data_IF_689837394662
#
_entry.id   IF_689837394662
#
_cell.length_a   1.000
_cell.length_b   1.000
_cell.length_c   1.000
_cell.angle_alpha   90.00
_cell.angle_beta   90.00
_cell.angle_gamma   90.00
#
_symmetry.space_group_name_H-M   'P 1'
#
loop_
_entity.id
_entity.type
_entity.pdbx_description
1 polymer ?
#
# COMPACT_ATOMS: atom_id res chain seq x y z
N UNK A 1 14.12 24.29 5.62
CA UNK A 1 13.09 25.12 5.15
C UNK A 1 11.77 24.55 4.62
N UNK A 2 11.03 24.85 4.85
CA UNK A 2 9.32 24.76 4.37
C UNK A 2 9.25 24.97 3.60
N UNK A 3 9.16 23.81 2.73
CA UNK A 3 8.90 24.05 0.97
C UNK A 3 7.42 25.12 1.19
N UNK A 4 7.43 26.19 0.43
CA UNK A 4 5.33 26.60 0.58
C UNK A 4 4.68 25.70 -0.32
N UNK A 5 3.27 25.60 0.19
CA UNK A 5 2.20 24.49 -0.46
C UNK A 5 2.33 24.84 -2.02
N UNK A 6 2.85 25.14 -2.63
CA UNK A 6 2.95 25.71 -4.23
C UNK A 6 4.27 24.98 -4.54
N UNK A 7 4.62 24.63 -3.75
CA UNK A 7 6.16 23.15 -4.27
C UNK A 7 5.63 21.78 -4.75
N UNK A 8 4.26 21.78 -3.70
CA UNK A 8 4.44 20.53 -3.53
C UNK A 8 3.30 20.22 -4.87
N UNK A 9 3.16 20.79 -5.77
CA UNK A 9 2.14 20.88 -6.63
C UNK A 9 2.36 20.64 -8.15
N UNK A 10 4.05 21.64 -7.92
CA UNK A 10 4.46 21.75 -9.00
C UNK A 10 5.94 20.42 -9.45
N UNK A 11 6.19 19.32 -8.47
CA UNK A 11 6.76 18.21 -8.79
C UNK A 11 5.92 17.37 -10.08
N UNK A 12 6.93 17.65 -10.74
CA UNK A 12 6.38 16.55 -12.46
C UNK A 12 6.44 15.24 -12.32
N UNK A 13 5.64 14.65 -12.78
CA UNK A 13 5.94 12.78 -12.65
C UNK A 13 6.94 12.28 -12.81
N UNK A 14 7.62 13.26 -14.27
CA UNK A 14 9.26 12.68 -13.91
C UNK A 14 10.01 12.54 -12.96
N UNK A 15 9.84 13.93 -12.05
CA UNK A 15 10.87 13.53 -10.98
C UNK A 15 9.96 12.61 -9.89
N UNK A 16 9.27 12.51 -9.46
CA UNK A 16 8.56 12.14 -9.06
C UNK A 16 9.05 10.16 -9.04
N UNK A 17 9.01 9.88 -10.31
CA UNK A 17 9.38 8.15 -10.50
C UNK A 17 10.47 8.07 -10.75
N UNK A 18 11.67 8.69 -11.03
CA UNK A 18 12.84 8.65 -10.82
C UNK A 18 13.31 8.95 -9.33
N UNK A 19 12.80 9.62 -8.59
CA UNK A 19 13.00 9.53 -6.94
C UNK A 19 12.67 8.07 -6.35
N UNK A 20 11.53 7.63 -6.60
CA UNK A 20 11.09 6.41 -5.95
C UNK A 20 11.70 5.29 -6.94
N UNK A 21 11.97 5.25 -8.12
CA UNK A 21 13.51 4.24 -8.37
C UNK A 21 14.58 4.14 -7.59
N UNK A 22 15.57 5.74 -7.76
CA UNK A 22 16.26 5.80 -6.94
C UNK A 22 16.28 5.60 -5.46
N UNK A 23 15.43 5.79 -4.63
CA UNK A 23 15.23 5.47 -3.52
C UNK A 23 14.73 3.94 -3.15
N UNK A 24 14.28 3.50 -3.96
CA UNK A 24 14.28 2.00 -3.92
C UNK A 24 15.51 1.55 -4.11
N UNK A 25 16.42 1.47 -4.72
CA UNK A 25 17.44 0.49 -5.28
C UNK A 25 18.45 0.99 -4.21
N UNK A 26 18.42 2.17 -3.80
CA UNK A 26 19.04 3.03 -2.82
C UNK A 26 20.13 1.99 -1.44
N UNK A 27 21.38 1.67 -1.27
CA UNK A 27 21.43 0.51 -0.64
C UNK A 27 21.55 1.46 1.07
N UNK A 28 21.05 2.70 1.40
CA UNK A 28 20.92 3.26 2.28
C UNK A 28 19.53 3.46 3.54
N UNK A 29 18.85 2.58 2.97
CA UNK A 29 17.57 1.94 3.33
C UNK A 29 16.89 0.92 3.13
N UNK A 30 16.40 0.22 4.15
CA UNK A 30 15.61 -0.98 4.14
C UNK A 30 14.38 -1.08 3.91
N UNK A 31 13.90 -0.04 3.91
CA UNK A 31 12.22 0.06 3.63
C UNK A 31 12.00 1.51 3.05
N UNK A 32 10.68 1.76 2.65
CA UNK A 32 9.72 3.00 2.40
C UNK A 32 8.99 2.83 2.49
N UNK A 33 8.08 3.62 3.32
CA UNK A 33 6.81 4.17 3.64
C UNK A 33 6.53 4.91 2.78
N UNK A 34 5.02 5.33 2.47
CA UNK A 34 4.74 6.52 1.64
C UNK A 34 4.14 7.06 2.92
N UNK A 35 4.56 8.66 2.59
CA UNK A 35 4.09 9.47 3.60
C UNK A 35 2.05 9.66 3.72
N UNK A 36 1.69 9.14 2.36
CA UNK A 36 0.19 9.38 2.43
C UNK A 36 -0.33 8.65 1.16
N UNK A 37 -1.55 8.87 0.52
CA UNK A 37 -2.64 8.15 -0.43
C UNK A 37 -2.47 9.64 -1.21
N UNK A 38 -3.22 9.52 -2.34
CA UNK A 38 -3.14 10.61 -3.50
C UNK A 38 -3.90 10.20 -4.66
N UNK A 39 -3.82 10.65 -5.64
CA UNK A 39 -4.59 10.41 -6.96
C UNK A 39 -3.61 10.52 -8.22
N UNK A 40 -2.13 10.62 -8.31
CA UNK A 40 -1.75 11.05 -9.12
C UNK A 40 -0.56 9.96 -9.87
N UNK A 41 -0.29 9.12 -8.89
CA UNK A 41 1.44 7.87 -8.99
C UNK A 41 0.37 7.29 -10.07
N UNK A 42 -0.22 7.39 -10.46
CA UNK A 42 -0.03 6.35 -12.24
C UNK A 42 0.13 7.38 -13.28
N UNK A 43 0.33 8.77 -13.15
CA UNK A 43 1.02 9.67 -13.68
C UNK A 43 3.05 9.54 -13.58
N UNK A 44 3.03 8.86 -12.29
CA UNK A 44 4.68 8.62 -12.03
C UNK A 44 4.80 6.97 -12.82
N UNK A 45 4.23 6.01 -13.12
CA UNK A 45 4.68 5.12 -13.44
C UNK A 45 5.36 4.68 -14.81
N UNK A 46 5.07 6.15 -16.02
CA UNK A 46 5.99 6.49 -16.92
C UNK A 46 7.56 6.13 -16.84
N UNK A 47 7.66 6.70 -15.57
CA UNK A 47 9.31 7.62 -15.41
C UNK A 47 9.68 6.76 -14.07
N UNK A 48 8.92 5.12 -13.54
CA UNK A 48 9.72 4.20 -13.03
C UNK A 48 10.42 3.29 -13.90
N UNK A 49 11.76 3.10 -13.10
CA UNK A 49 12.45 2.13 -14.05
C UNK A 49 12.38 0.77 -13.08
N UNK A 50 10.94 -0.10 -13.83
CA UNK A 50 10.64 -1.70 -12.88
C UNK A 50 11.92 -2.64 -13.18
N UNK A 51 12.54 -2.18 -14.42
CA UNK A 51 13.92 -3.21 -14.56
C UNK A 51 14.86 -2.94 -13.84
N UNK A 52 15.15 -1.42 -13.49
CA UNK A 52 16.33 -1.35 -12.20
C UNK A 52 15.67 -1.95 -11.13
N UNK A 53 14.74 -1.71 -10.52
CA UNK A 53 14.43 -2.36 -9.35
C UNK A 53 13.90 -3.95 -9.43
N UNK A 54 13.71 -4.55 -10.30
CA UNK A 54 13.65 -6.21 -10.37
C UNK A 54 15.18 -6.46 -10.29
N UNK A 55 16.19 -5.74 -10.59
CA UNK A 55 17.52 -6.24 -10.41
C UNK A 55 18.16 -6.25 -9.37
N UNK A 56 17.97 -4.90 -8.15
CA UNK A 56 17.91 -4.48 -6.86
C UNK A 56 17.42 -4.89 -5.84
N UNK A 57 18.42 -5.49 -4.91
CA UNK A 57 17.54 -6.29 -3.39
C UNK A 57 16.59 -5.91 -3.56
N UNK A 58 15.56 -7.06 -2.61
CA UNK A 58 14.31 -6.41 -2.41
C UNK A 58 14.44 -6.12 -1.57
N UNK A 59 12.88 -4.78 -1.24
CA UNK A 59 13.12 -3.97 0.25
C UNK A 59 11.61 -3.60 0.12
N UNK A 60 11.35 -3.32 1.67
CA UNK A 60 9.65 -3.27 1.61
C UNK A 60 9.29 -1.88 1.04
N UNK A 61 7.79 -1.97 0.47
CA UNK A 61 7.18 -0.51 0.20
C UNK A 61 6.13 -0.76 1.20
N UNK A 62 5.65 0.28 1.45
CA UNK A 62 4.37 0.39 2.41
C UNK A 62 3.56 1.31 2.29
N UNK A 63 2.20 1.55 2.15
CA UNK A 63 1.51 2.53 1.70
C UNK A 63 0.01 1.84 1.10
N UNK A 64 -0.78 2.68 1.22
CA UNK A 64 -2.14 1.90 1.25
C UNK A 64 -2.72 3.21 -0.44
N UNK A 65 -4.22 2.77 -0.41
CA UNK A 65 -4.52 3.86 -1.89
C UNK A 65 -3.77 4.29 -3.13
N UNK A 66 -3.46 5.72 -3.17
CA UNK A 66 -3.41 5.84 -4.68
C UNK A 66 -1.63 5.09 -4.40
N UNK A 67 -1.39 4.90 -3.51
CA UNK A 67 -0.19 3.50 -3.24
C UNK A 67 -0.28 2.29 -3.83
N UNK A 68 -1.60 2.02 -4.11
CA UNK A 68 -1.52 0.74 -5.23
C UNK A 68 -0.88 0.70 -6.00
N UNK A 69 -1.09 1.77 -7.20
CA UNK A 69 0.35 1.98 -8.28
C UNK A 69 1.14 1.23 -7.85
N UNK A 70 1.72 1.43 -7.05
CA UNK A 70 3.58 0.85 -6.89
C UNK A 70 3.35 -0.64 -6.32
N UNK A 71 2.29 -0.61 -5.20
CA UNK A 71 2.40 -1.94 -3.80
C UNK A 71 1.03 -3.32 -4.78
N UNK A 72 1.37 -3.04 -6.22
CA UNK A 72 0.57 -4.09 -7.30
C UNK A 72 1.56 -4.00 -8.23
N UNK A 73 2.42 -2.96 -8.85
CA UNK A 73 3.20 -3.21 -9.62
C UNK A 73 4.41 -3.93 -9.52
N UNK A 74 4.97 -3.44 -8.02
CA UNK A 74 6.33 -4.92 -7.74
C UNK A 74 5.72 -6.37 -7.54
N UNK A 75 4.81 -6.81 -7.26
CA UNK A 75 4.93 -8.40 -6.96
C UNK A 75 4.71 -8.70 -8.41
N UNK A 76 3.81 -7.45 -9.08
CA UNK A 76 3.31 -8.25 -10.99
C UNK A 76 4.51 -8.04 -11.91
N UNK A 77 5.47 -7.43 -12.02
CA UNK A 77 6.30 -6.67 -12.81
C UNK A 77 8.23 -7.21 -12.03
N UNK A 78 7.80 -6.99 -10.84
CA UNK A 78 9.33 -7.53 -10.27
C UNK A 78 9.43 -8.43 -9.47
N UNK A 79 8.55 -9.07 -9.51
CA UNK A 79 8.42 -10.43 -8.43
C UNK A 79 8.80 -10.10 -6.84
N UNK A 80 8.31 -8.93 -6.48
CA UNK A 80 9.18 -8.25 -5.03
C UNK A 80 7.32 -8.29 -4.48
N UNK A 81 7.64 -8.50 -3.13
CA UNK A 81 6.39 -8.30 -2.16
C UNK A 81 6.27 -6.98 -1.95
N UNK A 82 5.00 -6.47 -1.68
CA UNK A 82 4.96 -5.07 -0.82
C UNK A 82 3.97 -5.36 0.03
N UNK A 83 3.91 -4.12 1.29
CA UNK A 83 2.72 -3.87 2.05
C UNK A 83 1.77 -2.72 2.01
N UNK A 84 0.31 -3.51 1.18
CA UNK A 84 -0.81 -2.85 1.14
C UNK A 84 -1.36 -2.50 2.76
N UNK A 85 -0.97 -1.58 3.33
CA UNK A 85 -0.92 -1.08 4.93
C UNK A 85 -1.23 0.33 4.91
N UNK A 86 -0.80 0.94 6.44
CA UNK A 86 -0.90 2.17 6.78
C UNK A 86 0.30 3.25 6.10
N UNK A 87 0.39 4.09 5.91
CA UNK A 87 1.15 5.37 5.43
C UNK A 87 1.55 6.07 6.46
N UNK A 88 2.78 6.40 6.79
CA UNK A 88 3.24 7.35 7.79
C UNK A 88 2.84 7.93 8.39
N UNK A 89 1.90 8.64 8.43
CA UNK A 89 0.92 9.30 9.10
C UNK A 89 0.10 8.62 10.28
N UNK A 90 -0.16 7.02 9.24
CA UNK A 90 -1.09 6.24 10.58
C UNK A 90 -0.36 6.18 12.03
N UNK A 91 1.21 5.89 11.60
CA UNK A 91 2.20 5.82 13.00
C UNK A 91 2.43 6.88 13.48
N UNK A 92 1.79 8.08 13.45
CA UNK A 92 1.94 9.02 14.48
C UNK A 92 0.89 9.06 15.08
N UNK A 93 0.15 8.10 15.59
CA UNK A 93 -0.97 8.04 16.63
C UNK A 93 -0.34 7.31 17.91
N UNK A 94 -0.91 7.68 19.06
CA UNK A 94 -0.40 7.14 20.24
C UNK A 94 -1.68 6.63 21.40
N UNK A 95 -2.30 5.65 21.98
CA UNK A 95 -0.83 4.53 21.45
C UNK A 95 -1.19 4.14 19.99
N UNK A 96 -0.36 3.32 19.11
CA UNK A 96 -0.85 2.78 18.67
C UNK A 96 -2.12 1.68 18.20
N UNK A 97 -2.95 1.44 17.17
CA UNK A 97 -3.57 0.75 16.58
C UNK A 97 -3.22 -0.60 16.55
N UNK A 98 -3.61 -1.89 16.88
CA UNK A 98 -2.81 -3.50 16.99
C UNK A 98 -2.86 -3.05 14.82
N UNK A 99 -3.73 -2.52 14.24
CA UNK A 99 -3.05 -2.94 12.72
C UNK A 99 -2.05 -2.01 12.61
N UNK A 100 -1.72 -0.63 12.60
CA UNK A 100 -0.22 0.11 12.79
C UNK A 100 1.06 -0.85 13.49
N UNK A 101 0.80 -1.45 14.57
CA UNK A 101 1.31 -2.16 15.09
C UNK A 101 2.13 -3.63 14.46
N UNK A 102 0.83 -4.17 13.91
CA UNK A 102 1.18 -5.52 13.04
C UNK A 102 1.72 -4.93 12.11
N UNK A 103 1.55 -3.95 11.05
CA UNK A 103 2.31 -3.37 9.75
C UNK A 103 3.98 -3.43 9.97
N UNK A 104 3.74 -2.18 11.47
CA UNK A 104 5.22 -2.47 11.69
C UNK A 104 5.83 -3.71 12.35
N UNK A 105 5.45 -4.74 12.34
CA UNK A 105 5.96 -5.81 12.78
C UNK A 105 5.95 -6.83 11.27
N UNK A 106 5.14 -6.80 10.59
CA UNK A 106 5.56 -7.53 9.28
C UNK A 106 6.92 -6.94 8.42
N UNK A 107 6.97 -5.51 8.68
CA UNK A 107 8.02 -4.60 8.16
C UNK A 107 9.98 -4.93 8.81
N UNK A 108 9.57 -5.27 10.48
CA UNK A 108 10.67 -5.80 10.71
C UNK A 108 10.65 -7.57 10.41
N UNK A 109 9.70 -8.11 10.49
CA UNK A 109 9.93 -9.41 10.51
C UNK A 109 9.40 -10.18 11.71
N UNK A 110 8.89 -9.47 13.20
CA UNK A 110 8.63 -10.11 14.16
C UNK A 110 7.30 -10.50 13.65
N UNK A 111 6.23 -10.24 13.00
CA UNK A 111 4.51 -10.44 12.62
C UNK A 111 5.03 -10.81 11.27
N UNK A 112 4.43 -12.94 11.53
CA UNK A 112 4.58 -13.64 10.52
C UNK A 112 3.27 -13.85 9.77
N UNK A 113 2.34 -13.55 10.91
CA UNK A 113 0.44 -13.61 11.12
C UNK A 113 -0.15 -12.61 11.21
N UNK A 114 -0.73 -12.04 10.21
CA UNK A 114 -2.36 -11.33 10.40
C UNK A 114 -3.17 -11.58 10.66
N UNK A 115 -3.70 -11.12 11.73
CA UNK A 115 -5.11 -11.73 12.02
C UNK A 115 -6.25 -10.22 11.75
N UNK A 116 -7.72 -10.50 11.04
CA UNK A 116 -8.18 -9.65 11.21
C UNK A 116 -8.81 -8.93 12.68
N UNK A 117 -8.53 -7.33 12.33
CA UNK A 117 -8.98 -6.48 13.78
C UNK A 117 -10.96 -6.75 13.77
N UNK A 118 -11.32 -5.89 14.89
CA UNK A 118 -12.43 -6.82 15.77
C UNK A 118 -13.45 -5.21 14.56
N UNK A 119 -13.28 -4.66 14.14
CA UNK A 119 -14.14 -3.60 14.07
C UNK A 119 -13.48 -2.74 12.86
N UNK A 120 -14.15 -1.18 12.80
CA UNK A 120 -13.69 -0.17 11.93
C UNK A 120 -14.21 1.06 12.26
N UNK A 121 -13.52 2.22 11.92
CA UNK A 121 -14.05 3.62 12.42
C UNK A 121 -14.63 3.90 11.45
N UNK A 122 -15.51 4.56 11.47
CA UNK A 122 -16.73 5.49 10.26
C UNK A 122 -15.84 6.87 10.05
N UNK A 123 -15.75 7.32 8.67
CA UNK A 123 -14.84 8.86 8.35
C UNK A 123 -15.69 9.75 9.16
N UNK A 124 -17.03 9.78 9.71
CA UNK A 124 -18.01 11.01 10.30
C UNK A 124 -17.45 11.04 11.75
N UNK A 125 -16.66 9.41 12.35
CA UNK A 125 -16.46 9.58 13.85
C UNK A 125 -15.02 9.73 14.00
N UNK A 126 -14.38 10.25 13.04
CA UNK A 126 -12.97 10.81 13.42
C UNK A 126 -12.66 11.72 14.27
N UNK A 127 -12.31 11.50 15.32
CA UNK A 127 -12.03 12.44 16.38
C UNK A 127 -10.14 13.17 15.87
N UNK A 128 -9.69 13.09 15.15
CA UNK A 128 -8.53 13.61 15.09
C UNK A 128 -8.48 14.70 14.59
N UNK A 129 -7.93 15.76 15.28
CA UNK A 129 -8.02 16.92 14.68
C UNK A 129 -6.98 17.55 14.86
N UNK A 130 -6.57 18.90 14.73
CA UNK A 130 -4.95 19.85 14.85
C UNK A 130 -5.03 19.44 16.66
N UNK A 131 -6.13 20.16 17.15
CA UNK A 131 -5.77 19.89 18.57
C UNK A 131 -5.64 18.50 19.27
N UNK A 132 -5.68 17.94 18.26
CA UNK A 132 -5.71 16.16 18.85
C UNK A 132 -4.84 15.30 17.53
N UNK A 133 -4.04 15.65 17.54
CA UNK A 133 -3.62 14.93 15.95
C UNK A 133 -2.88 13.30 16.73
N UNK A 134 -2.56 13.07 17.37
CA UNK A 134 -2.45 11.89 17.63
C UNK A 134 -3.35 10.82 18.58
N UNK A 135 -5.23 11.56 18.13
CA UNK A 135 -5.38 10.19 18.62
C UNK A 135 -5.88 9.06 17.20
N UNK A 136 -5.80 7.49 18.28
CA UNK A 136 -6.24 6.37 17.73
C UNK A 136 -7.43 6.18 17.17
N UNK A 137 -7.77 4.95 16.66
CA UNK A 137 -8.49 4.70 15.83
C UNK A 137 -10.01 4.58 16.98
N UNK A 138 -10.89 5.36 16.78
CA UNK A 138 -12.56 4.99 17.57
C UNK A 138 -13.06 4.09 16.55
N UNK A 139 -12.76 3.05 17.71
CA UNK A 139 -13.77 1.83 16.61
C UNK A 139 -15.27 1.94 16.88
N UNK A 140 -15.88 2.44 15.91
CA UNK A 140 -17.71 2.55 15.75
C UNK A 140 -17.81 1.53 15.17
N UNK A 141 -17.86 0.52 14.31
CA UNK A 141 -18.42 -0.31 13.70
C UNK A 141 -18.14 -1.89 13.94
N UNK A 142 -18.30 -2.96 14.12
CA UNK A 142 -18.18 -4.37 14.05
C UNK A 142 -17.55 -4.63 12.51
N UNK A 143 -16.74 -5.10 12.34
CA UNK A 143 -16.51 -6.16 11.52
C UNK A 143 -17.12 -7.30 10.92
N UNK A 144 -17.88 -7.22 9.65
CA UNK A 144 -18.70 -8.26 9.46
C UNK A 144 -18.42 -8.97 8.36
N UNK A 145 -17.24 -10.21 8.37
CA UNK A 145 -16.49 -11.27 7.06
C UNK A 145 -17.94 -11.86 6.83
N UNK A 146 -18.07 -11.51 5.50
CA UNK A 146 -18.86 -12.59 4.54
C UNK A 146 -18.10 -13.59 3.60
N UNK A 147 -18.20 -14.89 3.61
CA UNK A 147 -17.92 -15.81 2.76
C UNK A 147 -18.70 -15.90 1.25
N UNK A 148 -17.86 -16.07 -0.28
CA UNK A 148 -18.83 -16.40 -1.31
C UNK A 148 -17.92 -17.00 -2.17
N UNK A 149 -18.35 -18.65 -2.20
CA UNK A 149 -19.69 -19.01 -1.80
C UNK A 149 -19.23 -19.62 -0.21
N UNK A 150 -20.24 -19.84 0.73
CA UNK A 150 -20.23 -19.92 1.93
C UNK A 150 -19.24 -21.50 2.36
N UNK A 151 -18.03 -20.88 2.40
CA UNK A 151 -17.27 -22.60 2.47
C UNK A 151 -15.94 -22.15 3.51
N UNK A 152 -16.01 -22.82 4.93
CA UNK A 152 -14.77 -23.23 5.17
C UNK A 152 -13.42 -23.48 4.82
N UNK A 153 -13.28 -22.59 4.07
CA UNK A 153 -11.75 -22.68 3.09
C UNK A 153 -10.73 -21.75 3.26
N UNK A 154 -9.34 -22.68 3.19
CA UNK A 154 -7.81 -22.12 3.38
C UNK A 154 -7.40 -21.97 1.72
N UNK A 155 -7.03 -20.91 1.72
CA UNK A 155 -6.44 -20.80 0.60
C UNK A 155 -4.94 -20.35 0.69
N UNK A 156 -4.28 -21.16 -0.04
CA UNK A 156 -2.66 -21.06 -0.20
C UNK A 156 -2.41 -20.31 -1.84
N UNK A 157 -1.46 -19.43 -1.96
CA UNK A 157 -1.34 -18.26 -3.25
C UNK A 157 -0.54 -17.63 -2.73
N UNK A 158 0.19 -16.88 -3.61
CA UNK A 158 0.16 -15.35 -3.75
C UNK A 158 -0.88 -14.15 -3.81
N UNK A 159 -0.82 -13.43 -2.75
CA UNK A 159 -2.22 -12.39 -2.64
C UNK A 159 -1.63 -10.95 -3.74
N UNK A 160 -2.56 -10.69 -4.62
CA UNK A 160 -2.51 -8.99 -5.09
C UNK A 160 -3.78 -8.34 -5.04
N UNK A 161 -3.67 -7.55 -4.74
CA UNK A 161 -5.04 -6.55 -5.05
C UNK A 161 -4.50 -5.09 -4.50
N UNK A 162 -5.73 -4.58 -3.95
CA UNK A 162 -5.36 -2.92 -3.65
C UNK A 162 -6.52 -2.29 -3.65
N UNK A 163 -6.19 -0.90 -4.13
CA UNK A 163 -7.66 -0.15 -4.16
C UNK A 163 -7.86 -0.28 -5.39
N UNK A 164 -9.33 -0.41 -5.92
CA UNK A 164 -10.05 -1.28 -7.00
C UNK A 164 -9.68 -0.01 -7.73
N UNK A 165 -10.20 1.76 -7.67
CA UNK A 165 -10.60 2.60 -8.00
C UNK A 165 -8.73 2.83 -8.63
N UNK A 166 -7.78 2.87 -8.63
CA UNK A 166 -6.38 2.73 -8.73
C UNK A 166 -5.81 1.61 -9.76
N UNK A 167 -6.24 0.42 -9.51
CA UNK A 167 -6.64 -0.59 -10.43
C UNK A 167 -6.87 -0.67 -11.54
N UNK A 168 -8.19 0.20 -12.18
CA UNK A 168 -8.96 0.43 -13.05
C UNK A 168 -7.68 1.42 -14.13
N UNK A 169 -6.36 2.18 -13.84
CA UNK A 169 -5.65 2.82 -14.12
C UNK A 169 -4.69 1.94 -14.35
N UNK A 170 -4.64 0.76 -14.08
CA UNK A 170 -3.43 -0.24 -14.03
C UNK A 170 -3.82 -1.42 -15.65
N UNK A 171 -5.06 -2.07 -14.87
CA UNK A 171 -5.35 -3.25 -16.05
C UNK A 171 -5.74 -2.82 -17.26
N UNK A 172 -5.06 -3.26 -18.37
CA UNK A 172 -5.59 -3.26 -19.86
C UNK A 172 -4.53 -2.57 -20.13
N UNK A 173 -3.37 -1.49 -19.43
CA UNK A 173 -2.15 -0.86 -19.99
C UNK A 173 -0.94 -1.60 -19.96
N UNK A 174 -0.08 -0.67 -20.41
CA UNK A 174 1.34 -1.70 -20.84
C UNK A 174 2.06 -2.40 -19.33
N UNK A 175 1.13 -1.83 -18.35
CA UNK A 175 1.75 -2.47 -16.91
C UNK A 175 1.47 -3.23 -16.16
N UNK A 176 0.06 -3.93 -17.13
CA UNK A 176 -0.74 -4.78 -16.80
C UNK A 176 0.01 -6.61 -17.01
N UNK A 177 0.49 -6.83 -15.81
CA UNK A 177 1.16 -8.14 -15.65
C UNK A 177 0.11 -8.94 -15.00
N UNK A 178 -0.94 -8.92 -14.36
CA UNK A 178 -1.97 -9.45 -14.01
C UNK A 178 -2.44 -10.64 -14.13
N UNK A 179 -2.46 -11.58 -15.68
CA UNK A 179 -2.42 -12.77 -15.93
C UNK A 179 -1.69 -13.80 -16.10
N UNK A 180 0.18 -12.95 -16.64
CA UNK A 180 1.02 -13.89 -16.34
C UNK A 180 0.94 -14.19 -15.16
N UNK A 181 1.36 -13.46 -14.01
CA UNK A 181 1.65 -13.43 -12.59
C UNK A 181 0.08 -14.14 -11.78
N UNK A 182 -1.11 -14.52 -12.61
CA UNK A 182 -1.72 -15.25 -11.80
C UNK A 182 -1.83 -16.70 -12.16
N UNK A 183 -1.21 -16.50 -13.54
CA UNK A 183 -1.11 -17.87 -14.04
C UNK A 183 0.17 -18.84 -13.50
N UNK A 184 1.13 -17.82 -13.59
CA UNK A 184 2.18 -18.36 -13.04
C UNK A 184 2.45 -18.45 -11.75
N UNK A 185 1.36 -18.31 -10.37
CA UNK A 185 1.59 -18.14 -8.94
C UNK A 185 0.77 -18.60 -8.60
N UNK A 186 -0.28 -18.81 -9.72
CA UNK A 186 -2.27 -19.39 -8.74
C UNK A 186 -2.26 -18.28 -8.03
N UNK A 187 -2.24 -16.93 -8.26
CA UNK A 187 -2.49 -16.47 -6.93
C UNK A 187 -3.95 -15.77 -7.07
N UNK A 188 -4.27 -15.24 -5.31
CA UNK A 188 -5.55 -15.14 -5.42
C UNK A 188 -5.75 -13.59 -5.09
N UNK A 189 -6.68 -13.35 -5.87
CA UNK A 189 -6.79 -11.54 -6.07
C UNK A 189 -7.41 -11.24 -4.42
N UNK A 190 -6.91 -10.07 -4.28
CA UNK A 190 -7.89 -9.85 -3.02
C UNK A 190 -7.76 -8.07 -3.31
N UNK A 191 -9.09 -7.41 -3.26
CA UNK A 191 -9.49 -6.13 -3.99
C UNK A 191 -10.31 -5.97 -3.08
N UNK A 192 -9.89 -4.39 -2.59
CA UNK A 192 -10.04 -3.65 -1.57
C UNK A 192 -11.65 -2.96 -1.47
N UNK A 193 -12.95 -2.92 -2.02
CA UNK A 193 -14.07 -2.45 -2.07
C UNK A 193 -13.92 -1.36 -0.77
N UNK A 194 -13.53 -0.06 -1.12
CA UNK A 194 -14.20 1.24 -0.11
C UNK A 194 -15.80 1.41 -0.72
N UNK A 195 -16.79 1.07 0.64
CA UNK A 195 -18.06 1.94 0.75
C UNK A 195 -17.93 3.04 0.71
#
# INVERSE_FOLDING_TARGET
RSRGLGDVYKRQPEECGKELTEYYVSEKNDCLISCGGGELMCEDLDYVDFEKIRKAPAKWYLGYSDNTHFTYLLPTLCDTAAVYGPCASDFGMEPWHKSVADAFGVLTGEVRTVRGYEGWERDDAKGRSEENPYLPYQITEPRVLRRFPDADSAFEGRLIGGCLDCLVNILGTKYDGTVDFVEKYKAVSYTHLRA
#
